data_IF_815488456083
#
_entry.id   IF_815488456083
#
_cell.length_a   1.000
_cell.length_b   1.000
_cell.length_c   1.000
_cell.angle_alpha   90.00
_cell.angle_beta   90.00
_cell.angle_gamma   90.00
#
_symmetry.space_group_name_H-M   'P 1'
#
loop_
_entity.id
_entity.type
_entity.pdbx_description
1 polymer ?
#
# COMPACT_ATOMS: atom_id res chain seq x y z
N UNK A 1 12.92 -7.36 1.19
CA UNK A 1 12.60 -6.65 0.34
C UNK A 1 11.98 -5.86 -0.31
N UNK A 2 10.81 -5.86 0.67
CA UNK A 2 9.97 -5.05 0.78
C UNK A 2 10.29 -3.14 1.21
N UNK A 3 11.36 -3.31 2.42
CA UNK A 3 12.43 -2.45 2.76
C UNK A 3 13.38 -2.04 1.60
N UNK A 4 13.55 -2.54 0.54
CA UNK A 4 14.56 -1.90 -0.23
C UNK A 4 14.09 -1.85 -1.48
N UNK A 5 14.57 -2.62 -2.80
CA UNK A 5 14.37 -2.14 -4.04
C UNK A 5 12.81 -2.54 -4.34
N UNK A 6 12.26 -3.16 -3.43
CA UNK A 6 10.92 -3.97 -3.46
C UNK A 6 9.67 -2.52 -3.26
N UNK A 7 10.20 -1.95 -2.50
CA UNK A 7 9.28 -1.02 -1.80
C UNK A 7 8.01 -0.15 -2.18
N UNK A 8 8.25 -0.08 -3.94
CA UNK A 8 7.65 0.80 -4.49
C UNK A 8 6.43 -0.01 -5.36
N UNK A 9 6.77 -1.66 -5.50
CA UNK A 9 6.20 -2.98 -6.20
C UNK A 9 5.54 -3.62 -5.20
N UNK A 10 5.10 -3.74 -3.77
CA UNK A 10 4.59 -4.18 -3.33
C UNK A 10 3.19 -3.87 -2.59
N UNK A 11 2.01 -4.68 -3.17
CA UNK A 11 0.60 -3.88 -2.25
C UNK A 11 0.07 -5.03 -1.30
N UNK A 12 -0.80 -4.04 -0.29
CA UNK A 12 -1.37 -4.82 0.55
C UNK A 12 -2.95 -5.20 -0.35
N UNK A 13 -3.02 -6.57 0.69
CA UNK A 13 -3.76 -7.88 0.04
C UNK A 13 -4.42 -8.57 1.55
N UNK A 14 -5.33 -8.69 2.00
CA UNK A 14 -5.93 -9.34 3.09
C UNK A 14 -6.04 -10.92 2.92
N UNK A 15 -6.74 -11.08 1.44
CA UNK A 15 -7.33 -12.42 1.41
C UNK A 15 -8.73 -12.73 1.95
N UNK A 16 -9.54 -11.73 1.74
CA UNK A 16 -10.95 -11.86 2.19
C UNK A 16 -11.36 -12.36 1.54
N UNK A 17 -12.52 -13.82 1.90
CA UNK A 17 -13.01 -13.99 2.94
C UNK A 17 -11.85 -14.83 4.08
N UNK A 18 -10.86 -15.25 3.55
CA UNK A 18 -9.89 -16.63 4.15
C UNK A 18 -9.04 -15.74 5.07
N UNK A 19 -8.38 -14.86 5.16
CA UNK A 19 -7.78 -14.28 6.14
C UNK A 19 -8.85 -12.96 5.99
N UNK A 20 -9.06 -12.22 7.35
CA UNK A 20 -9.92 -10.88 8.05
C UNK A 20 -8.94 -9.80 7.59
N UNK A 21 -9.19 -8.28 7.31
CA UNK A 21 -8.48 -7.73 7.23
C UNK A 21 -7.58 -6.99 8.66
N UNK A 22 -8.62 -6.91 9.74
CA UNK A 22 -7.73 -7.13 11.20
C UNK A 22 -6.89 -8.15 11.23
N UNK A 23 -6.75 -9.08 11.25
CA UNK A 23 -6.03 -10.65 11.29
C UNK A 23 -4.81 -10.47 10.76
N UNK A 24 -4.70 -9.63 9.39
CA UNK A 24 -3.79 -9.73 8.34
C UNK A 24 -2.56 -8.18 9.45
N UNK A 25 -3.33 -7.38 9.07
CA UNK A 25 -2.78 -5.76 9.62
C UNK A 25 -2.00 -5.89 10.81
N UNK A 26 -2.94 -6.75 11.86
CA UNK A 26 -2.15 -7.57 13.47
C UNK A 26 -0.81 -8.27 13.12
N UNK A 27 -0.67 -9.00 12.12
CA UNK A 27 0.37 -9.60 11.40
C UNK A 27 1.47 -8.93 11.09
N UNK A 28 0.89 -7.90 10.15
CA UNK A 28 1.95 -6.93 9.70
C UNK A 28 2.60 -6.08 10.54
N UNK A 29 1.90 -6.07 11.50
CA UNK A 29 2.54 -4.91 12.46
C UNK A 29 3.61 -5.67 13.35
N UNK A 30 3.89 -6.96 13.26
CA UNK A 30 5.06 -7.75 13.80
C UNK A 30 6.18 -7.57 13.07
N UNK A 31 5.82 -7.53 12.12
CA UNK A 31 7.22 -7.27 10.31
C UNK A 31 8.19 -6.07 10.77
N UNK A 32 9.26 -6.08 10.76
CA UNK A 32 10.09 -4.99 10.62
C UNK A 32 9.55 -4.25 9.47
N UNK A 33 9.01 -3.59 9.03
CA UNK A 33 8.73 -2.50 8.12
C UNK A 33 9.27 -1.43 8.27
N UNK A 34 10.00 -0.73 8.04
CA UNK A 34 10.68 0.52 7.87
C UNK A 34 9.32 1.76 7.72
N UNK A 35 9.12 2.31 8.76
CA UNK A 35 8.07 3.42 8.85
C UNK A 35 7.46 3.89 7.34
N UNK A 36 8.56 4.63 6.48
CA UNK A 36 8.44 4.92 5.44
C UNK A 36 7.86 4.31 4.08
N UNK A 37 8.36 2.86 4.23
CA UNK A 37 8.04 2.17 3.13
C UNK A 37 6.42 1.33 3.82
N UNK A 38 5.79 1.36 4.68
CA UNK A 38 4.25 0.76 5.42
C UNK A 38 3.65 1.72 4.57
N UNK A 39 3.42 2.91 4.83
CA UNK A 39 2.37 3.75 3.92
C UNK A 39 2.24 3.06 2.52
N UNK A 40 3.27 3.03 1.63
CA UNK A 40 3.47 2.52 0.54
C UNK A 40 3.05 1.09 -0.12
N UNK A 41 3.05 0.50 0.87
CA UNK A 41 2.84 -1.03 0.93
C UNK A 41 1.16 -1.27 1.19
N UNK A 42 0.40 -0.64 2.15
CA UNK A 42 -1.07 -0.18 2.82
C UNK A 42 -1.60 0.73 1.83
N UNK A 43 -0.90 1.57 1.11
CA UNK A 43 -2.22 2.37 0.03
C UNK A 43 -1.52 2.85 -1.15
N UNK A 44 0.27 3.65 -1.24
CA UNK A 44 0.45 4.74 -1.76
C UNK A 44 0.65 4.28 -2.99
N UNK A 45 1.36 3.29 -3.06
CA UNK A 45 1.28 2.16 -4.73
C UNK A 45 0.26 1.81 -4.88
N UNK A 46 -0.63 1.59 -4.30
CA UNK A 46 -2.25 0.91 -5.05
C UNK A 46 -2.68 2.28 -5.77
N UNK A 47 -2.67 3.54 -5.06
CA UNK A 47 -3.18 4.55 -5.55
C UNK A 47 -2.32 5.01 -6.95
N UNK A 48 -1.22 4.96 -6.40
CA UNK A 48 0.14 5.60 -7.99
C UNK A 48 -0.89 3.90 -9.00
N UNK A 49 -0.57 2.84 -8.81
CA UNK A 49 -0.78 2.31 -9.61
C UNK A 49 -1.91 1.98 -10.54
N UNK A 50 -3.06 2.23 -9.83
CA UNK A 50 -4.82 2.26 -10.17
C UNK A 50 -5.14 3.88 -10.38
N UNK A 51 -4.20 4.64 -10.57
CA UNK A 51 -4.49 6.19 -10.84
C UNK A 51 -5.42 6.61 -9.92
N UNK A 52 -5.89 6.75 -8.78
CA UNK A 52 -6.84 6.77 -7.51
C UNK A 52 -6.47 8.30 -6.76
N UNK A 53 -5.20 9.07 -7.16
CA UNK A 53 -4.80 10.06 -6.77
C UNK A 53 -5.45 11.26 -7.51
N UNK A 54 -6.06 12.04 -6.84
CA UNK A 54 -6.62 13.21 -7.32
C UNK A 54 -5.87 14.32 -8.45
N UNK A 55 -5.89 13.95 -9.52
CA UNK A 55 -6.15 14.78 -10.89
C UNK A 55 -6.52 16.00 -10.44
N UNK A 56 -5.38 16.62 -10.38
CA UNK A 56 -6.33 18.23 -10.58
C UNK A 56 -6.10 18.03 -11.87
N UNK A 57 -7.50 18.65 -12.44
CA UNK A 57 -8.33 18.82 -13.96
C UNK A 57 -7.62 20.06 -14.18
N UNK A 58 -6.46 20.13 -14.92
CA UNK A 58 -5.95 21.25 -15.32
C UNK A 58 -6.62 21.86 -16.82
N UNK A 59 -7.83 22.62 -16.03
CA UNK A 59 -8.90 23.48 -17.04
C UNK A 59 -7.87 24.01 -17.72
N UNK A 60 -7.20 24.07 -18.67
CA UNK A 60 -6.62 24.89 -19.53
C UNK A 60 -7.55 25.62 -20.27
N UNK A 61 -8.07 27.20 -20.06
CA UNK A 61 -9.14 27.78 -20.45
C UNK A 61 -8.58 28.87 -20.90
#
# INVERSE_FOLDING_TARGET
YANTLLKDKVLFGSDYPVITPDRWLADFDKLEIKPEVRPKILKDNAVRLLGLGTQERTTNA
#
